data_IF_304074579543
#
_entry.id   IF_304074579543
#
_cell.length_a   1.000
_cell.length_b   1.000
_cell.length_c   1.000
_cell.angle_alpha   90.00
_cell.angle_beta   90.00
_cell.angle_gamma   90.00
#
_symmetry.space_group_name_H-M   'P 1'
#
loop_
_entity.id
_entity.type
_entity.pdbx_description
1 polymer ?
#
# COMPACT_ATOMS: atom_id res chain seq x y z
N UNK A 1 5.63 24.08 7.06
CA UNK A 1 6.71 23.88 6.70
C UNK A 1 7.06 22.33 7.09
N UNK A 2 7.59 21.58 5.40
CA UNK A 2 7.21 20.47 5.12
C UNK A 2 7.80 20.33 3.89
N UNK A 3 8.85 19.21 3.44
CA UNK A 3 9.31 18.80 2.38
C UNK A 3 8.22 18.91 1.42
N UNK A 4 9.19 18.48 -0.07
CA UNK A 4 8.18 18.13 -1.10
C UNK A 4 7.97 16.79 -1.03
N UNK A 5 6.53 16.63 -1.31
CA UNK A 5 6.03 15.22 -1.20
C UNK A 5 6.79 14.75 -2.73
N UNK A 6 7.44 13.61 -2.26
CA UNK A 6 7.46 12.76 -3.87
C UNK A 6 6.68 11.75 -4.00
N UNK A 7 5.63 12.27 -4.45
CA UNK A 7 4.38 11.69 -5.26
C UNK A 7 4.40 10.75 -6.42
N UNK A 8 3.51 9.51 -6.47
CA UNK A 8 3.85 8.86 -7.68
C UNK A 8 2.54 8.10 -7.50
N UNK A 9 2.12 6.94 -8.37
CA UNK A 9 1.56 5.84 -8.60
C UNK A 9 1.90 4.87 -7.67
N UNK A 10 1.57 4.39 -7.14
CA UNK A 10 2.21 2.75 -6.38
C UNK A 10 1.17 1.86 -6.62
N UNK A 11 1.89 0.74 -6.88
CA UNK A 11 1.20 -0.73 -7.93
C UNK A 11 0.93 -0.11 -8.99
N UNK A 12 0.31 -1.72 -9.24
CA UNK A 12 -0.05 -1.76 -10.95
C UNK A 12 -1.25 -0.61 -11.25
N UNK A 13 -1.45 -0.39 -12.68
CA UNK A 13 -2.39 0.74 -13.04
C UNK A 13 -3.31 -0.37 -13.06
N UNK A 14 -4.38 -0.13 -12.75
CA UNK A 14 -6.30 -0.61 -12.62
C UNK A 14 -6.24 -0.95 -13.68
N UNK A 15 -7.92 -2.13 -14.05
CA UNK A 15 -8.07 -2.63 -15.16
C UNK A 15 -9.46 -1.57 -15.47
N UNK A 16 -9.43 -1.39 -16.64
CA UNK A 16 -11.00 -0.84 -16.50
C UNK A 16 -11.93 -1.75 -17.44
N UNK A 17 -11.30 -2.78 -17.45
CA UNK A 17 -12.13 -4.21 -17.79
C UNK A 17 -13.26 -4.50 -17.59
N UNK A 18 -14.66 -4.69 -17.81
CA UNK A 18 -15.63 -4.99 -16.90
C UNK A 18 -15.98 -6.47 -16.04
N UNK A 19 -14.72 -7.36 -16.40
CA UNK A 19 -14.67 -8.82 -15.80
C UNK A 19 -13.62 -8.48 -14.71
N UNK A 20 -12.92 -7.24 -14.44
CA UNK A 20 -12.20 -7.18 -13.66
C UNK A 20 -12.12 -5.87 -12.65
N UNK A 21 -13.14 -5.52 -13.05
CA UNK A 21 -13.90 -4.65 -11.85
C UNK A 21 -14.70 -5.07 -10.76
N UNK A 22 -14.54 -4.72 -9.50
CA UNK A 22 -15.22 -4.81 -8.63
C UNK A 22 -16.91 -3.62 -8.45
N UNK A 23 -17.45 -4.71 -8.74
CA UNK A 23 -19.07 -4.00 -8.62
C UNK A 23 -19.40 -2.81 -9.80
N UNK A 24 -18.12 -2.56 -11.08
CA UNK A 24 -18.52 -1.53 -11.76
C UNK A 24 -17.17 -1.04 -11.15
N UNK A 25 -16.38 -0.49 -9.92
CA UNK A 25 -15.52 0.13 -9.50
C UNK A 25 -14.04 -0.57 -10.02
N UNK A 26 -13.01 0.32 -9.85
CA UNK A 26 -11.70 -0.14 -10.07
C UNK A 26 -11.50 -1.00 -8.60
N UNK A 27 -10.98 -2.36 -8.92
CA UNK A 27 -10.50 -3.16 -8.11
C UNK A 27 -8.89 -2.91 -7.48
N UNK A 28 -9.09 -3.06 -6.04
CA UNK A 28 -8.30 -2.93 -5.30
C UNK A 28 -6.42 -3.43 -6.01
N UNK A 29 -5.85 -2.72 -6.01
CA UNK A 29 -4.21 -3.51 -6.69
C UNK A 29 -3.26 -3.32 -5.87
N UNK A 30 -4.14 -3.22 -4.41
CA UNK A 30 -2.67 -3.07 -2.97
C UNK A 30 -3.26 -3.36 -1.85
N UNK A 31 -2.87 -4.60 -1.14
CA UNK A 31 -3.24 -5.05 -0.15
C UNK A 31 -2.93 -4.03 0.97
N UNK A 32 -4.14 -3.09 1.99
CA UNK A 32 -3.93 -2.60 2.47
C UNK A 32 -2.88 -2.62 4.17
N UNK A 33 -3.30 -4.19 4.47
CA UNK A 33 -2.10 -4.52 5.37
C UNK A 33 -0.55 -4.01 5.20
N UNK A 34 -0.15 -4.30 3.76
CA UNK A 34 0.94 -3.87 3.50
C UNK A 34 1.49 -2.23 3.86
N UNK A 35 0.06 -1.38 3.48
CA UNK A 35 0.39 -0.23 4.11
C UNK A 35 0.94 0.14 5.50
N UNK A 36 -0.15 -0.50 6.22
CA UNK A 36 0.02 -0.54 7.53
C UNK A 36 1.11 -0.89 8.39
N UNK A 37 1.96 -2.46 7.69
CA UNK A 37 3.30 -2.66 7.43
C UNK A 37 4.35 -2.05 7.34
N UNK A 38 3.82 -0.87 6.51
CA UNK A 38 5.01 0.09 5.69
C UNK A 38 4.77 1.23 7.20
N UNK A 39 3.98 1.58 7.33
CA UNK A 39 4.04 2.35 8.31
C UNK A 39 4.51 1.82 9.67
N UNK A 40 4.07 0.59 9.91
CA UNK A 40 4.95 0.19 11.38
C UNK A 40 6.34 -0.06 11.55
N UNK A 41 6.69 -0.56 10.58
CA UNK A 41 8.12 -1.04 10.15
C UNK A 41 9.17 0.02 10.04
N UNK A 42 8.52 1.05 8.94
CA UNK A 42 9.47 1.95 8.50
C UNK A 42 9.54 3.15 9.34
N UNK A 43 8.40 3.96 9.87
CA UNK A 43 8.45 4.56 10.28
C UNK A 43 8.31 4.27 12.20
N UNK A 44 7.96 3.30 12.42
CA UNK A 44 7.67 3.08 14.03
C UNK A 44 9.16 2.10 14.28
N UNK A 45 9.79 1.48 13.41
CA UNK A 45 10.64 0.57 13.51
C UNK A 45 9.71 -0.33 14.34
N UNK A 46 9.02 -1.03 14.47
CA UNK A 46 8.86 -2.38 15.30
C UNK A 46 8.24 -3.11 13.90
N UNK A 47 8.05 -4.32 14.43
CA UNK A 47 7.95 -5.69 13.73
C UNK A 47 5.96 -5.86 13.60
N UNK A 48 5.64 -5.25 12.11
CA UNK A 48 4.32 -5.29 11.85
C UNK A 48 3.85 -6.71 11.15
N UNK A 49 4.53 -7.56 11.49
CA UNK A 49 4.37 -9.16 10.76
C UNK A 49 3.33 -9.71 12.48
N UNK A 50 3.87 -9.25 13.07
CA UNK A 50 2.52 -9.90 14.45
C UNK A 50 1.32 -8.70 14.67
N UNK A 51 1.69 -7.74 14.15
CA UNK A 51 0.59 -7.04 14.21
C UNK A 51 -0.58 -7.22 13.37
N UNK A 52 -0.01 -6.87 11.94
CA UNK A 52 -1.23 -7.18 10.77
C UNK A 52 -1.58 -8.96 10.27
N UNK A 53 -0.97 -9.75 11.08
CA UNK A 53 -1.06 -11.16 10.77
C UNK A 53 -0.15 -11.68 9.73
N UNK A 54 0.59 -11.04 9.52
CA UNK A 54 1.54 -12.19 8.55
C UNK A 54 2.49 -11.01 7.85
N UNK A 55 3.15 -11.53 6.44
CA UNK A 55 4.05 -10.45 5.68
C UNK A 55 3.12 -10.42 4.39
N UNK A 56 3.07 -8.50 4.47
CA UNK A 56 2.58 -8.22 3.02
C UNK A 56 3.61 -7.26 2.20
N UNK A 57 3.13 -7.04 1.13
CA UNK A 57 4.05 -6.27 0.58
C UNK A 57 4.42 -4.54 0.63
N UNK A 58 5.52 -4.07 1.26
CA UNK A 58 5.46 -2.89 1.32
C UNK A 58 5.93 -1.67 0.12
N UNK A 59 5.39 -0.61 0.78
CA UNK A 59 6.16 0.58 0.06
C UNK A 59 7.03 1.57 0.63
N UNK A 60 7.81 1.87 -0.44
CA UNK A 60 8.97 2.77 0.91
C UNK A 60 7.88 4.03 0.59
N UNK A 61 8.02 4.64 2.21
CA UNK A 61 7.53 5.75 2.70
C UNK A 61 8.29 6.87 3.30
N UNK A 62 9.73 6.59 3.68
CA UNK A 62 10.61 7.15 3.90
C UNK A 62 11.78 7.32 3.12
N UNK A 63 12.56 8.54 2.99
CA UNK A 63 13.86 8.65 2.03
C UNK A 63 14.92 7.87 2.73
#
# INVERSE_FOLDING_TARGET
>A
IGDRVNGGLYSEYPSIEPNKTDNGDLAFQYDFRGFYSSVIDQWFHLDSASIVGGQFEQIPILN
#
